data_IF_522364905312
#
_entry.id   IF_522364905312
#
_cell.length_a   1.000
_cell.length_b   1.000
_cell.length_c   1.000
_cell.angle_alpha   90.00
_cell.angle_beta   90.00
_cell.angle_gamma   90.00
#
_symmetry.space_group_name_H-M   'P 1'
#
loop_
_entity.id
_entity.type
_entity.pdbx_description
1 polymer ?
#
# COMPACT_ATOMS: atom_id res chain seq x y z
N UNK A 1 -34.19 -34.33 0.23
CA UNK A 1 -33.64 -33.91 1.24
C UNK A 1 -34.10 -34.58 2.46
N UNK A 2 -33.08 -35.62 3.47
CA UNK A 2 -33.43 -36.58 3.85
C UNK A 2 -34.07 -35.99 5.27
N UNK A 3 -35.03 -36.97 6.09
CA UNK A 3 -35.97 -36.85 7.41
C UNK A 3 -34.95 -35.93 8.73
N UNK A 4 -33.97 -36.18 8.37
CA UNK A 4 -32.26 -35.61 9.17
C UNK A 4 -32.30 -34.44 9.14
N UNK A 5 -32.20 -33.83 7.92
CA UNK A 5 -32.42 -32.15 7.74
C UNK A 5 -33.68 -31.42 8.26
N UNK A 6 -34.92 -32.08 8.19
CA UNK A 6 -35.75 -31.29 9.04
C UNK A 6 -36.23 -31.27 10.46
N UNK A 7 -35.43 -32.43 11.00
CA UNK A 7 -35.15 -32.16 12.56
C UNK A 7 -34.27 -31.84 13.03
N UNK A 8 -33.30 -31.15 13.24
CA UNK A 8 -32.13 -30.55 13.18
C UNK A 8 -32.25 -28.86 13.32
N UNK A 9 -32.85 -28.38 12.24
CA UNK A 9 -33.54 -26.73 12.63
C UNK A 9 -34.72 -26.71 13.94
N UNK A 10 -35.38 -27.84 13.85
CA UNK A 10 -36.21 -27.72 15.02
C UNK A 10 -35.73 -28.03 16.58
N UNK A 11 -35.14 -29.34 16.62
CA UNK A 11 -34.08 -29.82 17.74
C UNK A 11 -33.26 -27.97 18.22
N UNK A 12 -32.97 -27.27 17.46
CA UNK A 12 -31.71 -25.97 17.56
C UNK A 12 -32.86 -24.32 17.96
N UNK A 13 -34.12 -24.34 17.83
CA UNK A 13 -35.47 -23.81 18.02
C UNK A 13 -35.47 -23.55 19.80
N UNK A 14 -35.37 -24.72 20.20
CA UNK A 14 -35.18 -24.37 21.91
C UNK A 14 -33.45 -24.59 22.68
N UNK A 15 -33.01 -24.53 21.83
CA UNK A 15 -31.64 -24.36 22.31
C UNK A 15 -31.83 -22.50 22.24
N UNK A 16 -30.99 -22.27 23.72
CA UNK A 16 -30.63 -20.68 23.92
C UNK A 16 -29.09 -20.30 23.18
N UNK A 17 -29.32 -19.55 22.25
CA UNK A 17 -28.12 -19.39 21.58
C UNK A 17 -27.24 -19.25 22.52
N UNK A 18 -26.07 -19.62 22.81
CA UNK A 18 -25.31 -19.18 23.56
C UNK A 18 -24.18 -18.49 22.91
N UNK A 19 -24.77 -18.06 21.63
CA UNK A 19 -23.12 -17.80 21.04
C UNK A 19 -23.16 -16.10 21.12
N UNK A 20 -22.64 -15.40 21.32
CA UNK A 20 -22.25 -14.05 21.00
C UNK A 20 -23.08 -13.54 20.08
N UNK A 21 -23.89 -12.77 19.91
CA UNK A 21 -24.52 -11.95 19.23
C UNK A 21 -23.65 -11.23 17.94
N UNK A 22 -23.33 -11.30 17.10
CA UNK A 22 -22.52 -9.92 16.06
C UNK A 22 -22.70 -8.80 16.36
N UNK A 23 -21.55 -8.48 16.63
CA UNK A 23 -21.45 -7.11 17.07
C UNK A 23 -21.21 -5.77 15.90
N UNK A 24 -20.65 -6.54 14.79
CA UNK A 24 -20.44 -5.71 13.54
C UNK A 24 -21.09 -6.02 12.31
N UNK A 25 -21.92 -5.06 11.14
CA UNK A 25 -22.52 -5.27 10.32
C UNK A 25 -21.76 -6.12 9.26
N UNK A 26 -22.48 -6.96 8.28
CA UNK A 26 -21.46 -7.84 7.26
C UNK A 26 -20.89 -6.68 6.16
N UNK A 27 -21.64 -5.48 5.93
CA UNK A 27 -21.75 -4.55 4.92
C UNK A 27 -22.08 -3.70 5.44
N UNK A 28 -20.85 -2.79 4.79
CA UNK A 28 -20.99 -1.05 5.09
C UNK A 28 -22.12 -0.62 4.50
N UNK A 29 -23.39 -0.56 5.41
CA UNK A 29 -24.40 0.47 4.71
C UNK A 29 -24.07 1.78 3.88
N UNK A 30 -24.62 1.79 2.71
CA UNK A 30 -24.04 3.19 2.45
C UNK A 30 -25.05 3.38 2.06
N UNK A 31 -26.37 3.52 2.41
CA UNK A 31 -27.50 3.82 1.52
C UNK A 31 -28.26 4.74 2.95
N UNK A 32 -28.86 5.51 3.43
CA UNK A 32 -29.62 5.66 3.69
C UNK A 32 -29.28 7.67 4.63
N UNK A 33 -29.46 8.34 3.93
CA UNK A 33 -29.60 9.61 4.26
C UNK A 33 -30.64 10.29 5.10
N UNK A 34 -31.83 8.96 5.11
CA UNK A 34 -33.47 9.34 5.88
C UNK A 34 -33.45 8.25 6.96
N UNK A 35 -32.03 7.64 7.87
CA UNK A 35 -32.44 7.08 8.69
C UNK A 35 -31.45 7.31 9.91
N UNK A 36 -30.84 8.13 10.19
CA UNK A 36 -29.86 9.32 10.60
C UNK A 36 -30.61 9.30 12.43
N UNK A 37 -30.78 8.35 12.76
CA UNK A 37 -30.41 8.40 14.28
C UNK A 37 -29.93 7.17 14.84
N UNK A 38 -28.81 7.51 15.86
CA UNK A 38 -27.93 6.53 16.44
C UNK A 38 -26.52 7.01 16.66
N UNK A 39 -26.20 6.41 17.94
CA UNK A 39 -24.59 7.09 18.47
C UNK A 39 -23.82 5.76 17.45
N UNK A 40 -24.06 5.13 16.53
CA UNK A 40 -23.25 3.59 15.67
C UNK A 40 -23.30 4.09 14.83
N UNK A 41 -22.91 5.12 13.93
CA UNK A 41 -22.97 5.79 12.50
C UNK A 41 -22.10 4.77 11.79
N UNK A 42 -21.69 4.30 10.64
CA UNK A 42 -20.60 3.79 9.85
C UNK A 42 -20.16 5.46 9.31
N UNK A 43 -18.89 5.18 9.03
CA UNK A 43 -18.48 6.78 8.67
C UNK A 43 -18.16 6.15 7.16
N UNK A 44 -18.56 7.42 6.13
CA UNK A 44 -18.57 6.94 4.62
C UNK A 44 -17.02 6.57 4.37
N UNK A 45 -17.06 5.25 3.10
CA UNK A 45 -16.07 4.80 3.12
C UNK A 45 -15.32 5.64 2.23
N UNK A 46 -13.69 4.78 2.37
CA UNK A 46 -12.59 5.69 2.68
C UNK A 46 -12.12 6.51 1.53
N UNK A 47 -12.37 7.96 1.46
CA UNK A 47 -11.67 8.31 0.36
C UNK A 47 -10.07 8.78 0.83
N UNK A 48 -9.08 9.08 -0.17
CA UNK A 48 -7.73 8.86 0.26
C UNK A 48 -7.44 9.62 1.44
N UNK A 49 -8.33 11.30 1.46
CA UNK A 49 -8.15 12.11 2.74
C UNK A 49 -8.14 11.38 4.25
N UNK A 50 -9.42 10.35 4.28
CA UNK A 50 -10.44 9.67 5.08
C UNK A 50 -9.23 8.61 5.74
N UNK A 51 -8.46 7.92 4.43
CA UNK A 51 -7.37 7.11 5.11
C UNK A 51 -6.07 8.22 5.79
N UNK A 52 -5.87 8.62 5.26
CA UNK A 52 -4.64 10.06 5.84
C UNK A 52 -5.20 10.53 7.38
N UNK A 53 -5.66 10.94 7.47
CA UNK A 53 -6.83 11.20 8.96
C UNK A 53 -6.70 10.10 9.61
N UNK A 54 -7.14 8.52 9.37
CA UNK A 54 -6.86 7.39 9.95
C UNK A 54 -5.60 6.76 10.41
N UNK A 55 -4.58 7.29 9.61
CA UNK A 55 -3.36 6.76 9.95
C UNK A 55 -2.51 7.85 10.85
N UNK A 56 -2.84 9.21 10.80
CA UNK A 56 -2.78 9.93 12.03
C UNK A 56 -3.40 9.99 13.41
N UNK A 57 -3.43 9.00 13.80
CA UNK A 57 -4.35 8.17 14.98
C UNK A 57 -3.05 7.64 15.65
N UNK A 58 -3.28 7.59 17.05
CA UNK A 58 -2.35 7.26 17.74
C UNK A 58 -1.91 5.82 17.39
N UNK A 59 -3.05 5.21 17.63
CA UNK A 59 -2.61 3.85 17.92
C UNK A 59 -2.24 3.31 15.93
N UNK A 60 -2.73 4.31 15.04
CA UNK A 60 -2.61 3.76 14.10
C UNK A 60 -0.79 4.06 13.45
N UNK A 61 -0.81 5.32 14.11
CA UNK A 61 0.62 5.83 14.03
C UNK A 61 1.76 5.34 14.34
N UNK A 62 1.70 4.59 15.92
CA UNK A 62 2.55 3.43 16.51
C UNK A 62 2.74 2.38 15.56
N UNK A 63 1.72 1.72 15.32
CA UNK A 63 2.00 1.06 14.32
C UNK A 63 2.75 0.81 13.14
N UNK A 64 2.33 1.91 12.52
CA UNK A 64 3.44 2.02 11.00
C UNK A 64 4.61 2.31 11.04
N UNK A 65 4.85 3.16 12.37
CA UNK A 65 6.71 3.40 12.78
C UNK A 65 7.04 2.18 13.24
N UNK A 66 5.85 1.27 14.33
CA UNK A 66 7.16 0.14 14.61
C UNK A 66 7.49 -1.10 13.26
N UNK A 67 6.48 -1.17 12.22
CA UNK A 67 6.92 -2.04 10.97
C UNK A 67 7.93 -1.09 9.77
N UNK A 68 7.69 0.23 9.84
CA UNK A 68 8.83 1.34 8.99
C UNK A 68 10.12 1.05 9.68
N UNK A 69 10.34 1.36 11.09
CA UNK A 69 11.46 1.10 11.52
C UNK A 69 12.01 -0.14 11.46
N UNK A 70 11.33 -1.49 12.11
CA UNK A 70 11.60 -2.07 11.72
C UNK A 70 12.29 -2.77 10.16
N UNK A 71 11.77 -2.25 9.34
CA UNK A 71 12.20 -2.55 7.61
C UNK A 71 13.74 -1.45 7.11
N UNK A 72 13.39 -0.23 7.93
CA UNK A 72 14.36 0.59 7.57
C UNK A 72 15.72 0.47 7.97
N UNK A 73 16.02 0.18 9.73
CA UNK A 73 16.70 -0.52 10.06
C UNK A 73 17.85 -1.38 9.92
N UNK A 74 17.36 -2.30 8.86
CA UNK A 74 18.09 -3.33 7.97
C UNK A 74 18.84 -2.97 7.06
N UNK A 75 20.39 -3.83 6.95
CA UNK A 75 21.45 -4.09 5.98
C UNK A 75 20.94 -4.46 4.93
N UNK A 76 20.43 -3.67 3.56
CA UNK A 76 20.41 -3.79 2.35
C UNK A 76 21.68 -3.63 1.66
N UNK A 77 21.84 -4.94 0.80
CA UNK A 77 22.72 -5.20 -0.17
C UNK A 77 22.34 -4.85 -1.21
N UNK A 78 23.28 -5.34 -1.93
CA UNK A 78 23.06 -5.39 -3.83
C UNK A 78 23.51 -6.48 -4.05
N UNK A 79 23.04 -8.23 -4.58
CA UNK A 79 23.72 -9.35 -5.15
C UNK A 79 22.92 -9.41 -6.21
N UNK A 80 23.79 -10.68 -7.08
CA UNK A 80 23.52 -11.19 -8.34
C UNK A 80 22.44 -11.90 -7.81
N UNK A 81 21.56 -12.43 -8.66
CA UNK A 81 20.53 -13.28 -8.38
C UNK A 81 21.15 -15.14 -8.04
N UNK A 82 22.25 -14.78 -9.19
CA UNK A 82 22.76 -16.30 -9.65
C UNK A 82 24.40 -16.14 -8.13
N UNK A 83 24.89 -17.12 -7.55
CA UNK A 83 25.87 -16.78 -6.66
C UNK A 83 26.86 -16.83 -7.93
N UNK A 84 27.01 -17.47 -9.13
CA UNK A 84 28.09 -17.62 -9.88
C UNK A 84 28.52 -16.73 -10.44
N UNK A 85 27.66 -16.27 -10.29
CA UNK A 85 27.61 -14.79 -11.77
C UNK A 85 27.94 -13.21 -10.52
N UNK A 86 28.12 -13.85 -9.30
CA UNK A 86 28.36 -12.90 -8.44
C UNK A 86 29.76 -11.71 -8.45
N UNK A 87 31.05 -12.87 -9.23
CA UNK A 87 32.20 -12.37 -9.36
C UNK A 87 32.50 -11.08 -10.39
N UNK A 88 31.32 -11.50 -11.82
CA UNK A 88 31.29 -10.96 -12.82
C UNK A 88 30.66 -9.58 -12.44
N UNK A 89 29.54 -9.42 -11.77
CA UNK A 89 28.28 -8.25 -11.71
C UNK A 89 28.78 -7.64 -10.45
N UNK A 90 30.26 -7.68 -9.59
CA UNK A 90 30.18 -7.56 -8.47
C UNK A 90 30.65 -5.74 -8.50
N UNK A 91 31.47 -5.16 -9.71
CA UNK A 91 31.24 -4.34 -10.04
C UNK A 91 29.76 -3.54 -10.24
N UNK A 92 28.85 -3.85 -11.09
CA UNK A 92 28.01 -3.17 -11.27
C UNK A 92 26.97 -3.43 -10.04
N UNK A 93 26.91 -4.26 -9.49
CA UNK A 93 26.36 -4.52 -7.77
C UNK A 93 26.97 -3.42 -7.38
N UNK A 94 28.21 -3.01 -6.96
CA UNK A 94 28.33 -1.59 -6.25
C UNK A 94 28.42 -0.49 -7.03
N UNK A 95 27.95 0.05 -7.87
CA UNK A 95 27.38 1.17 -8.54
C UNK A 95 25.80 1.31 -8.42
N UNK A 96 25.35 0.10 -8.62
CA UNK A 96 23.68 0.11 -7.86
C UNK A 96 23.60 0.66 -6.57
N UNK A 97 24.24 -0.15 -5.90
CA UNK A 97 24.23 -0.07 -4.13
C UNK A 97 24.82 1.30 -3.78
N UNK A 98 25.86 2.13 -4.58
CA UNK A 98 25.94 3.34 -4.46
C UNK A 98 25.07 4.47 -4.91
N UNK A 99 24.71 4.32 -6.01
CA UNK A 99 23.53 4.94 -6.45
C UNK A 99 21.79 4.89 -5.73
N UNK A 100 21.66 3.68 -4.96
CA UNK A 100 20.64 3.32 -4.08
C UNK A 100 20.75 4.16 -3.05
N UNK A 101 22.04 4.27 -2.22
CA UNK A 101 22.82 4.98 -0.90
C UNK A 101 22.15 6.82 -0.85
N UNK A 102 22.16 6.89 -2.37
CA UNK A 102 21.61 8.13 -2.39
C UNK A 102 20.71 8.50 -3.98
N UNK A 103 19.33 8.28 -4.10
CA UNK A 103 18.77 7.81 -5.17
C UNK A 103 18.37 9.51 -5.92
N UNK A 104 18.45 10.40 -4.59
CA UNK A 104 18.23 11.70 -5.17
C UNK A 104 18.72 12.57 -4.40
N UNK A 105 19.19 14.31 -4.97
CA UNK A 105 19.96 14.80 -4.47
C UNK A 105 18.98 15.53 -2.68
N UNK A 106 18.48 15.30 -2.77
CA UNK A 106 17.85 15.97 -1.48
C UNK A 106 17.00 14.31 -0.52
N UNK A 107 17.32 12.93 -1.11
CA UNK A 107 16.59 11.79 -0.14
C UNK A 107 17.73 10.57 -0.25
N UNK A 108 17.58 10.01 0.87
CA UNK A 108 18.93 8.86 0.84
C UNK A 108 18.06 7.62 0.96
N UNK A 109 18.38 6.19 0.70
CA UNK A 109 17.87 5.29 0.44
C UNK A 109 16.51 4.98 1.43
N UNK A 110 17.47 5.14 2.85
CA UNK A 110 16.28 5.12 3.83
C UNK A 110 15.08 6.30 4.04
N UNK A 111 15.55 7.51 3.37
CA UNK A 111 13.97 8.70 3.50
C UNK A 111 13.23 8.19 2.59
N UNK A 112 13.41 7.71 1.10
CA UNK A 112 12.46 7.14 0.31
C UNK A 112 12.00 5.93 0.73
N UNK A 113 13.19 4.84 1.14
CA UNK A 113 11.98 3.81 1.74
C UNK A 113 11.25 4.18 2.99
N UNK A 114 11.50 4.96 3.65
CA UNK A 114 10.18 5.46 5.10
C UNK A 114 9.74 5.80 4.22
N UNK A 115 9.26 6.43 3.11
CA UNK A 115 7.66 7.52 2.24
C UNK A 115 7.09 6.02 1.37
N UNK A 116 7.92 5.32 0.83
CA UNK A 116 7.46 4.08 -0.08
C UNK A 116 6.77 3.19 1.10
N UNK A 117 7.12 3.06 2.21
CA UNK A 117 6.40 1.77 3.22
C UNK A 117 5.31 2.32 3.44
N UNK A 118 5.70 4.06 4.17
CA UNK A 118 4.47 4.58 4.49
C UNK A 118 3.42 4.35 3.82
N UNK A 119 3.60 5.00 2.70
CA UNK A 119 2.41 5.16 1.31
C UNK A 119 1.55 3.05 0.91
N UNK A 120 2.77 2.29 1.28
CA UNK A 120 2.45 0.87 1.24
C UNK A 120 1.35 0.59 2.70
N UNK A 121 1.36 1.10 3.75
CA UNK A 121 0.46 0.53 4.80
C UNK A 121 -0.43 1.78 5.10
N UNK A 122 -0.60 2.51 4.23
CA UNK A 122 -1.72 3.78 4.04
C UNK A 122 -2.72 3.04 3.63
N UNK A 123 -1.96 3.78 1.67
CA UNK A 123 -2.39 3.65 0.42
C UNK A 123 -2.94 1.82 -0.42
N UNK A 124 -2.24 0.69 0.75
CA UNK A 124 -1.77 -0.15 -0.02
C UNK A 124 -1.41 -0.43 -1.03
N UNK A 125 -0.20 0.43 -1.48
CA UNK A 125 -0.12 0.97 -2.43
C UNK A 125 1.77 1.76 -2.44
N UNK A 126 2.48 1.23 -2.79
CA UNK A 126 3.78 2.60 -3.19
C UNK A 126 4.42 2.82 -4.38
N UNK A 127 4.43 4.17 -4.80
CA UNK A 127 5.01 4.70 -5.99
C UNK A 127 6.35 5.27 -6.14
N UNK A 128 7.23 4.98 -7.34
CA UNK A 128 8.09 6.12 -7.29
C UNK A 128 8.56 6.31 -8.75
N UNK A 129 8.94 7.15 -9.25
CA UNK A 129 9.09 7.67 -10.44
C UNK A 129 10.49 7.40 -10.37
N UNK A 130 10.85 6.67 -12.15
CA UNK A 130 12.48 6.05 -12.08
C UNK A 130 12.96 7.03 -13.60
N UNK A 131 13.50 7.46 -12.98
CA UNK A 131 14.47 8.82 -14.12
C UNK A 131 15.74 8.35 -14.59
N UNK A 132 16.32 7.91 -15.90
CA UNK A 132 17.61 7.62 -16.03
C UNK A 132 18.44 8.96 -16.17
N UNK A 133 19.54 8.35 -15.39
CA UNK A 133 20.44 9.81 -15.09
C UNK A 133 21.79 9.52 -16.31
N UNK A 134 22.18 10.84 -16.80
CA UNK A 134 23.36 10.87 -17.81
C UNK A 134 24.89 10.58 -16.95
N UNK A 135 24.81 10.62 -15.74
CA UNK A 135 26.42 9.89 -15.04
C UNK A 135 26.60 7.91 -14.96
N UNK A 136 27.33 7.78 -16.13
CA UNK A 136 27.59 5.85 -15.97
C UNK A 136 27.69 5.30 -14.41
N UNK A 137 28.76 6.22 -13.10
CA UNK A 137 28.60 5.91 -11.87
C UNK A 137 26.87 6.17 -11.18
N UNK A 138 26.28 6.90 -11.86
CA UNK A 138 24.65 6.81 -11.09
C UNK A 138 23.75 7.17 -12.57
N UNK A 139 23.34 5.68 -12.84
CA UNK A 139 22.76 5.27 -13.78
C UNK A 139 21.35 5.57 -14.09
N UNK A 140 20.59 5.83 -12.83
CA UNK A 140 19.22 6.18 -12.42
C UNK A 140 18.99 6.83 -10.98
N UNK A 141 17.86 7.71 -11.24
CA UNK A 141 17.54 8.37 -9.90
C UNK A 141 16.10 7.91 -9.95
N UNK A 142 15.45 7.66 -8.30
CA UNK A 142 14.44 7.61 -8.50
C UNK A 142 13.42 8.68 -6.85
N UNK A 143 12.58 9.10 -7.35
CA UNK A 143 11.35 9.95 -6.69
C UNK A 143 10.51 9.83 -6.18
N UNK A 144 10.67 9.81 -4.71
CA UNK A 144 8.95 8.97 -4.13
C UNK A 144 7.87 10.01 -4.91
N UNK A 145 6.89 9.17 -5.28
CA UNK A 145 5.67 9.50 -5.60
C UNK A 145 4.36 9.16 -4.52
N UNK A 146 3.47 10.20 -4.40
CA UNK A 146 2.33 10.15 -4.25
C UNK A 146 1.51 8.72 -3.99
N UNK A 147 1.17 8.52 -3.57
CA UNK A 147 0.23 6.81 -4.40
C UNK A 147 -1.08 7.28 -4.89
N UNK A 148 -1.42 8.19 -3.74
CA UNK A 148 -2.55 9.25 -4.19
C UNK A 148 -3.07 9.95 -5.10
N UNK A 149 -1.99 10.38 -5.52
CA UNK A 149 -1.93 11.59 -6.90
C UNK A 149 -1.91 10.63 -8.16
N UNK A 150 -1.78 9.18 -8.35
CA UNK A 150 -1.49 8.69 -9.28
C UNK A 150 -3.16 7.82 -10.03
N UNK A 151 -3.29 8.84 -11.04
CA UNK A 151 -4.52 8.23 -11.54
C UNK A 151 -4.35 7.36 -12.65
N UNK A 152 -4.97 6.12 -13.01
CA UNK A 152 -4.79 5.07 -14.00
C UNK A 152 -5.93 5.57 -15.15
N UNK A 153 -5.21 5.80 -16.60
CA UNK A 153 -5.81 5.78 -17.57
C UNK A 153 -6.84 4.75 -18.07
N UNK A 154 -8.36 4.98 -17.86
CA UNK A 154 -8.72 3.95 -18.28
C UNK A 154 -9.19 3.41 -19.72
N UNK A 155 -8.70 3.78 -20.24
CA UNK A 155 -8.35 3.77 -21.75
C UNK A 155 -6.93 3.59 -22.29
N UNK A 156 -6.22 2.91 -20.73
CA UNK A 156 -4.85 2.03 -21.56
C UNK A 156 -5.12 0.93 -22.36
N UNK A 157 -4.57 0.66 -23.22
CA UNK A 157 -3.85 -0.53 -24.14
C UNK A 157 -3.53 -1.90 -23.30
N UNK A 158 -2.87 -1.49 -22.37
CA UNK A 158 -1.92 -2.51 -21.38
C UNK A 158 -0.40 -2.75 -22.23
N UNK A 159 -0.12 -1.98 -23.54
CA UNK A 159 1.23 -1.87 -24.04
C UNK A 159 1.50 -1.10 -22.95
N UNK A 160 3.15 -0.98 -22.71
CA UNK A 160 4.49 -0.86 -21.79
C UNK A 160 4.97 0.37 -22.75
N UNK A 161 4.08 0.85 -23.62
CA UNK A 161 4.80 1.66 -24.47
C UNK A 161 4.28 3.19 -24.35
N UNK A 162 2.61 3.06 -24.01
CA UNK A 162 1.72 3.99 -24.01
C UNK A 162 1.55 4.10 -22.18
N UNK A 163 1.37 5.28 -21.87
CA UNK A 163 1.04 6.31 -20.90
C UNK A 163 0.02 5.29 -20.07
N UNK A 164 0.49 4.47 -19.09
CA UNK A 164 -0.80 3.60 -18.21
C UNK A 164 -1.32 4.46 -17.35
N UNK A 165 -0.27 5.46 -16.67
CA UNK A 165 -0.70 6.30 -15.86
C UNK A 165 -0.39 7.58 -15.48
N UNK A 166 -1.02 8.56 -15.30
CA UNK A 166 -0.61 9.92 -14.90
C UNK A 166 -0.23 10.41 -13.45
N UNK A 167 0.56 10.61 -13.01
CA UNK A 167 1.14 11.29 -11.63
C UNK A 167 0.38 12.83 -11.96
N UNK A 168 0.24 13.52 -11.09
CA UNK A 168 -0.28 15.05 -11.04
C UNK A 168 0.94 15.64 -10.71
N UNK A 169 1.75 16.03 -11.42
CA UNK A 169 2.82 17.20 -11.59
C UNK A 169 1.70 18.53 -11.86
N UNK A 170 1.97 19.47 -10.38
CA UNK A 170 1.57 20.63 -10.26
C UNK A 170 0.05 21.18 -11.22
N UNK A 171 -0.67 20.22 -11.24
CA UNK A 171 -2.34 20.62 -11.74
C UNK A 171 -2.06 20.39 -13.19
N UNK A 172 -1.22 19.89 -13.50
CA UNK A 172 -1.08 19.24 -15.40
C UNK A 172 -0.43 18.24 -15.60
N UNK A 173 -1.62 17.10 -16.16
CA UNK A 173 -1.55 16.09 -16.29
C UNK A 173 -0.27 16.03 -17.48
N UNK A 174 1.27 15.00 -17.36
CA UNK A 174 2.23 14.97 -18.02
C UNK A 174 2.09 13.19 -18.11
#
# INVERSE_FOLDING_TARGET
MGVRQRIIPWLEVGRTKNEPDRQNEPFSQSFGWWTRSGSKQSVPKRTPANLRTLSESSVSRRAINLIKDGITKLNWSVAAVDENDNEKYRDICKIIEWSLHKLNPGDSFRSWLEQIIEDMLVASAGSSEILKAGDPLRPFRMYPVDTFSIELYPQWDGKPVSLSSSAKANGCIR
#
